data_IF_365234833769
#
_entry.id   IF_365234833769
#
_cell.length_a   1.000
_cell.length_b   1.000
_cell.length_c   1.000
_cell.angle_alpha   90.00
_cell.angle_beta   90.00
_cell.angle_gamma   90.00
#
_symmetry.space_group_name_H-M   'P 1'
#
loop_
_entity.id
_entity.type
_entity.pdbx_description
1 polymer ?
#
# COMPACT_ATOMS: atom_id res chain seq x y z
N UNK A 1 53.82 -10.90 -7.87
CA UNK A 1 53.73 -10.98 -6.60
C UNK A 1 52.39 -10.41 -6.07
N UNK A 2 51.55 -10.35 -5.38
CA UNK A 2 50.98 -9.88 -3.95
C UNK A 2 50.27 -8.36 -4.52
N UNK A 3 49.11 -8.05 -3.99
CA UNK A 3 48.07 -8.52 -3.26
C UNK A 3 47.32 -7.37 -3.13
N UNK A 4 45.64 -7.86 -3.69
CA UNK A 4 44.69 -6.73 -2.94
C UNK A 4 44.11 -7.19 -2.11
N UNK A 5 43.98 -6.64 -0.99
CA UNK A 5 43.48 -7.25 -0.19
C UNK A 5 42.01 -6.30 -0.10
N UNK A 6 40.67 -7.10 0.04
CA UNK A 6 39.00 -6.44 -0.07
C UNK A 6 38.80 -6.81 1.43
N UNK A 7 38.49 -6.05 2.12
CA UNK A 7 37.95 -6.33 3.44
C UNK A 7 36.43 -6.87 3.07
N UNK A 8 35.64 -8.06 3.28
CA UNK A 8 34.80 -8.39 3.11
C UNK A 8 34.20 -8.67 4.71
N UNK A 9 33.17 -8.27 4.89
CA UNK A 9 32.84 -8.37 6.37
C UNK A 9 31.80 -9.47 6.33
N UNK A 10 31.66 -10.21 7.57
CA UNK A 10 31.35 -11.14 7.69
C UNK A 10 30.41 -10.87 9.01
N UNK A 11 28.69 -11.84 8.95
CA UNK A 11 27.72 -12.02 9.57
C UNK A 11 28.23 -13.05 10.86
N UNK A 12 27.53 -13.42 12.02
CA UNK A 12 27.80 -13.92 12.89
C UNK A 12 28.10 -15.60 12.35
N UNK A 13 27.12 -16.21 11.03
CA UNK A 13 26.67 -17.43 10.96
C UNK A 13 27.42 -17.97 9.96
N UNK A 14 28.36 -17.50 9.40
CA UNK A 14 29.73 -17.61 8.33
C UNK A 14 28.84 -17.93 6.62
N UNK A 15 27.45 -17.78 6.83
CA UNK A 15 27.05 -17.83 5.28
C UNK A 15 27.23 -16.55 4.52
N UNK A 16 28.42 -16.60 3.04
CA UNK A 16 28.71 -15.72 2.21
C UNK A 16 26.83 -15.49 1.56
N UNK A 17 26.55 -14.11 2.03
CA UNK A 17 25.80 -13.58 1.60
C UNK A 17 26.18 -12.28 0.39
N UNK A 18 26.20 -13.68 -0.93
CA UNK A 18 25.95 -12.52 -2.04
C UNK A 18 25.19 -11.60 -1.87
N UNK A 19 25.86 -10.08 -1.56
CA UNK A 19 25.05 -8.90 -2.19
C UNK A 19 23.98 -8.83 -2.97
N UNK A 20 22.42 -9.34 -2.84
CA UNK A 20 21.75 -8.81 -3.66
C UNK A 20 21.85 -7.49 -4.10
N UNK A 21 22.76 -7.32 -5.77
CA UNK A 21 22.80 -6.48 -6.16
C UNK A 21 21.95 -6.19 -7.10
N UNK A 22 20.56 -6.11 -6.15
CA UNK A 22 19.25 -5.57 -6.84
C UNK A 22 19.08 -4.59 -6.54
N UNK A 23 18.98 -3.35 -7.03
CA UNK A 23 18.46 -1.77 -6.77
C UNK A 23 16.97 -2.34 -6.55
N UNK A 24 16.06 -1.50 -5.67
CA UNK A 24 15.11 -1.44 -5.53
C UNK A 24 14.07 -0.96 -6.31
N UNK A 25 13.89 -2.01 -7.28
CA UNK A 25 12.70 -1.44 -8.38
C UNK A 25 11.81 -0.29 -8.25
N UNK A 26 11.31 -0.07 -7.19
CA UNK A 26 10.62 0.81 -7.23
C UNK A 26 11.07 2.13 -5.91
N UNK A 27 11.51 3.19 -5.96
CA UNK A 27 11.63 3.72 -4.55
C UNK A 27 10.01 4.25 -4.15
N UNK A 28 10.48 3.64 -2.83
CA UNK A 28 9.68 3.76 -1.69
C UNK A 28 10.37 5.03 -1.42
N UNK A 29 9.40 5.96 -0.62
CA UNK A 29 9.73 7.41 -0.41
C UNK A 29 10.58 7.38 1.17
N UNK A 30 11.84 7.00 0.42
CA UNK A 30 12.96 6.87 1.45
C UNK A 30 12.90 7.75 2.70
N UNK A 31 13.46 7.37 3.67
CA UNK A 31 13.90 7.84 4.96
C UNK A 31 15.37 6.60 5.33
N UNK A 32 15.97 7.22 5.99
CA UNK A 32 17.22 6.66 6.02
C UNK A 32 18.36 5.58 5.04
N UNK A 33 18.98 4.95 5.56
CA UNK A 33 19.81 3.70 4.40
C UNK A 33 19.37 2.55 5.73
N UNK A 34 18.66 2.80 6.70
CA UNK A 34 18.78 1.63 7.73
C UNK A 34 17.03 1.23 7.88
N UNK A 35 16.67 0.15 7.32
CA UNK A 35 15.43 -0.34 7.23
C UNK A 35 15.54 -1.70 6.96
N UNK A 36 15.64 -3.18 7.45
CA UNK A 36 15.71 -4.59 6.53
C UNK A 36 14.12 -4.37 6.35
N UNK A 37 13.24 -3.85 5.03
CA UNK A 37 12.14 -4.17 4.56
C UNK A 37 12.62 -5.19 3.04
N UNK A 38 12.21 -6.24 3.58
CA UNK A 38 12.07 -7.26 2.37
C UNK A 38 11.47 -6.85 1.02
N UNK A 39 11.32 -7.19 0.01
CA UNK A 39 10.98 -6.89 -1.09
C UNK A 39 9.57 -6.42 -1.02
N UNK A 40 8.72 -5.34 -1.29
CA UNK A 40 7.58 -5.38 -1.57
C UNK A 40 7.08 -6.32 -2.69
N UNK A 41 5.78 -6.27 -2.49
CA UNK A 41 4.84 -7.05 -3.53
C UNK A 41 5.39 -6.68 -5.03
N UNK A 42 5.01 -4.96 -4.84
CA UNK A 42 5.11 -4.63 -6.48
C UNK A 42 6.53 -4.98 -6.73
N UNK A 43 7.59 -5.26 -6.18
CA UNK A 43 8.93 -4.94 -6.15
C UNK A 43 9.20 -6.56 -6.86
N UNK A 44 8.97 -7.66 -6.12
CA UNK A 44 8.56 -9.11 -6.49
C UNK A 44 7.89 -9.06 -7.53
N UNK A 45 6.56 -8.69 -8.07
CA UNK A 45 6.05 -9.17 -8.99
C UNK A 45 6.80 -8.31 -10.65
N UNK A 46 7.19 -7.22 -10.34
CA UNK A 46 8.23 -6.63 -11.33
C UNK A 46 9.56 -7.85 -11.34
N UNK A 47 10.29 -8.27 -10.82
CA UNK A 47 11.12 -8.86 -11.07
C UNK A 47 10.35 -10.21 -11.35
N UNK A 48 9.45 -11.15 -11.34
CA UNK A 48 9.15 -12.13 -11.84
C UNK A 48 8.70 -12.07 -13.16
N UNK A 49 7.88 -10.89 -13.29
CA UNK A 49 7.27 -10.67 -14.55
C UNK A 49 8.55 -10.32 -15.72
N UNK A 50 9.67 -9.46 -15.43
CA UNK A 50 10.79 -9.37 -16.07
C UNK A 50 11.56 -10.52 -16.38
N UNK A 51 11.55 -11.43 -15.47
CA UNK A 51 12.95 -13.01 -15.55
C UNK A 51 11.73 -13.54 -16.77
N UNK A 52 10.34 -13.94 -16.30
CA UNK A 52 9.46 -14.51 -17.50
C UNK A 52 9.52 -13.68 -19.00
N UNK A 53 9.68 -12.35 -19.23
CA UNK A 53 9.48 -11.71 -20.29
C UNK A 53 11.27 -11.42 -21.18
N UNK A 54 12.25 -11.67 -20.19
CA UNK A 54 13.91 -11.47 -20.53
C UNK A 54 14.53 -13.09 -21.00
N UNK A 55 13.83 -14.32 -20.50
CA UNK A 55 13.88 -15.30 -20.85
C UNK A 55 13.91 -15.76 -22.28
N UNK A 56 13.37 -14.36 -23.45
CA UNK A 56 13.31 -14.52 -24.73
C UNK A 56 13.54 -13.38 -25.19
N UNK A 57 14.75 -12.30 -24.14
CA UNK A 57 15.16 -11.21 -24.85
C UNK A 57 16.54 -11.11 -23.91
N UNK A 58 18.03 -11.33 -24.58
CA UNK A 58 19.51 -11.21 -24.44
C UNK A 58 19.80 -10.11 -24.06
N UNK A 59 18.99 -9.08 -23.35
CA UNK A 59 19.49 -7.86 -22.64
C UNK A 59 19.76 -7.55 -21.29
N UNK A 60 21.17 -7.15 -21.01
CA UNK A 60 21.51 -7.12 -19.83
C UNK A 60 21.08 -5.57 -19.02
N UNK A 61 20.55 -4.85 -19.91
CA UNK A 61 21.01 -3.33 -19.52
C UNK A 61 18.73 -2.73 -18.63
N UNK A 62 18.24 -3.83 -18.20
CA UNK A 62 17.34 -3.69 -17.40
C UNK A 62 17.59 -3.05 -15.94
N UNK A 63 18.89 -3.45 -15.27
CA UNK A 63 19.04 -3.67 -14.24
C UNK A 63 19.49 -2.47 -13.54
N UNK A 64 19.35 -1.68 -14.19
CA UNK A 64 19.86 0.17 -14.03
C UNK A 64 18.49 0.81 -13.68
N UNK A 65 17.73 0.44 -13.16
CA UNK A 65 16.44 1.33 -12.84
C UNK A 65 16.61 2.57 -11.39
N UNK A 66 17.72 3.44 -11.69
CA UNK A 66 17.91 4.56 -10.88
C UNK A 66 17.80 5.24 -11.75
N UNK A 67 16.45 6.13 -12.12
CA UNK A 67 16.93 6.97 -12.87
C UNK A 67 16.53 8.41 -11.84
N UNK A 68 17.19 9.12 -12.00
CA UNK A 68 17.57 10.54 -10.63
C UNK A 68 15.58 10.82 -10.95
N UNK A 69 15.21 10.98 -9.96
CA UNK A 69 13.90 11.80 -10.41
C UNK A 69 13.90 13.10 -10.41
N UNK A 70 13.32 13.51 -11.47
CA UNK A 70 13.41 14.93 -11.89
C UNK A 70 12.83 15.69 -10.89
N UNK A 71 13.41 16.77 -9.94
CA UNK A 71 13.19 17.51 -9.34
C UNK A 71 11.33 18.07 -9.04
N UNK A 72 10.65 17.65 -7.93
CA UNK A 72 9.05 18.09 -8.22
C UNK A 72 8.85 19.77 -8.17
N UNK A 73 8.66 20.42 -9.32
CA UNK A 73 8.40 21.65 -9.40
C UNK A 73 8.47 22.21 -8.15
N UNK A 74 8.78 23.50 -8.18
CA UNK A 74 8.68 24.48 -6.98
C UNK A 74 7.14 24.63 -6.69
N UNK A 75 6.78 24.26 -5.40
CA UNK A 75 5.19 25.29 -4.83
C UNK A 75 5.70 26.36 -4.76
N UNK A 76 4.45 27.54 -5.63
CA UNK A 76 4.45 28.53 -4.96
C UNK A 76 3.69 28.94 -3.61
N UNK A 77 4.37 30.08 -2.82
CA UNK A 77 4.04 30.04 -1.83
C UNK A 77 2.60 30.48 -1.80
N UNK A 78 1.18 30.18 -1.24
CA UNK A 78 0.09 31.31 -0.72
C UNK A 78 0.67 32.05 0.58
N UNK A 79 0.29 33.08 0.41
CA UNK A 79 0.19 34.03 1.76
C UNK A 79 -1.27 33.45 2.29
N UNK A 80 -1.18 33.32 3.83
CA UNK A 80 -2.27 32.87 4.43
C UNK A 80 -3.37 32.85 4.50
N UNK A 81 -3.52 34.47 3.90
CA UNK A 81 -4.29 35.38 3.75
C UNK A 81 -5.26 34.92 2.63
N UNK A 82 -5.09 34.28 1.71
CA UNK A 82 -5.60 33.60 0.58
C UNK A 82 -6.86 32.94 1.10
N UNK A 83 -6.32 31.95 2.41
CA UNK A 83 -7.63 31.01 2.67
C UNK A 83 -8.78 31.56 3.52
N UNK A 84 -9.76 31.98 2.60
CA UNK A 84 -11.07 32.50 2.46
C UNK A 84 -11.86 32.10 3.36
N UNK A 85 -12.84 32.15 4.39
CA UNK A 85 -13.68 31.13 4.64
C UNK A 85 -14.80 30.34 3.56
N UNK A 86 -14.91 30.93 2.91
CA UNK A 86 -15.26 30.43 1.33
C UNK A 86 -14.51 29.30 0.99
N UNK A 87 -13.30 29.68 0.78
CA UNK A 87 -12.37 28.23 0.72
C UNK A 87 -12.79 27.26 1.53
N UNK A 88 -12.33 27.83 2.99
CA UNK A 88 -12.40 26.92 4.10
C UNK A 88 -13.80 25.91 4.00
N UNK A 89 -14.76 26.79 4.05
CA UNK A 89 -15.87 25.62 4.07
C UNK A 89 -16.39 24.77 2.64
N UNK A 90 -15.75 25.30 1.73
CA UNK A 90 -15.77 24.35 0.40
C UNK A 90 -14.52 23.25 0.70
N UNK A 91 -13.28 23.62 0.83
CA UNK A 91 -12.49 22.10 1.35
C UNK A 91 -13.14 21.36 2.54
N UNK A 92 -13.71 21.61 3.73
CA UNK A 92 -14.15 21.00 4.69
C UNK A 92 -15.33 19.96 4.51
N UNK A 93 -16.17 20.65 3.32
CA UNK A 93 -17.57 19.82 2.71
C UNK A 93 -16.99 18.80 2.05
N UNK A 94 -15.48 19.34 0.82
CA UNK A 94 -14.94 17.69 0.22
C UNK A 94 -14.63 17.09 1.27
N UNK A 95 -13.88 17.26 2.26
CA UNK A 95 -13.47 16.50 3.08
C UNK A 95 -14.66 14.95 3.63
N UNK A 96 -15.64 16.21 4.23
CA UNK A 96 -16.78 15.50 4.74
C UNK A 96 -17.36 14.41 3.69
N UNK A 97 -17.34 14.90 2.29
CA UNK A 97 -17.97 13.80 1.19
C UNK A 97 -17.08 12.58 0.51
N UNK A 98 -15.55 12.94 0.74
CA UNK A 98 -14.55 12.50 -0.06
C UNK A 98 -13.72 11.27 0.49
N UNK A 99 -13.28 11.78 1.95
CA UNK A 99 -12.26 11.59 2.93
C UNK A 99 -12.90 10.40 4.17
N UNK A 100 -13.71 11.24 4.54
CA UNK A 100 -14.78 10.85 6.00
C UNK A 100 -15.06 9.83 5.68
N UNK A 101 -15.80 8.92 4.85
CA UNK A 101 -16.54 7.67 4.60
C UNK A 101 -15.23 6.78 4.83
N UNK A 102 -14.23 7.12 4.42
CA UNK A 102 -13.13 5.92 4.66
C UNK A 102 -12.24 6.14 5.70
N UNK A 103 -12.37 7.85 6.33
CA UNK A 103 -10.83 7.75 7.57
C UNK A 103 -12.00 8.39 8.28
N UNK A 104 -13.05 8.57 9.05
CA UNK A 104 -13.64 9.67 9.97
C UNK A 104 -12.89 9.83 11.06
N UNK A 105 -11.85 10.78 10.91
CA UNK A 105 -10.95 11.03 12.33
C UNK A 105 -11.60 12.40 12.75
N UNK A 106 -12.18 13.51 11.57
CA UNK A 106 -13.06 15.14 12.49
C UNK A 106 -14.36 14.67 12.43
N UNK A 107 -14.26 15.40 13.73
CA UNK A 107 -16.02 15.43 13.93
C UNK A 107 -16.50 16.31 13.52
N UNK A 108 -18.64 16.08 13.00
CA UNK A 108 -19.37 16.55 12.01
C UNK A 108 -19.43 18.19 12.61
N UNK A 109 -19.37 18.64 13.78
CA UNK A 109 -19.25 19.92 13.97
C UNK A 109 -17.77 20.67 13.84
N UNK A 110 -16.50 20.25 13.75
CA UNK A 110 -15.81 20.95 13.22
C UNK A 110 -15.72 20.97 11.29
N UNK A 111 -16.24 19.96 10.91
CA UNK A 111 -16.72 19.75 9.30
C UNK A 111 -17.86 20.85 9.03
N UNK A 112 -18.08 21.36 10.01
CA UNK A 112 -19.62 22.32 9.17
C UNK A 112 -19.09 23.95 9.64
N UNK A 113 -17.61 23.85 10.18
CA UNK A 113 -17.35 25.20 10.50
C UNK A 113 -17.57 26.41 8.96
N UNK A 114 -18.22 27.16 9.33
CA UNK A 114 -18.17 28.75 8.27
C UNK A 114 -16.30 29.05 8.00
N UNK A 115 -15.45 28.66 8.44
CA UNK A 115 -14.25 29.58 7.68
C UNK A 115 -14.01 30.60 8.57
N UNK A 116 -15.06 31.08 9.25
CA UNK A 116 -14.90 32.30 9.73
C UNK A 116 -14.45 32.61 11.55
N UNK A 117 -13.11 33.61 11.51
CA UNK A 117 -12.52 33.42 12.93
C UNK A 117 -11.65 32.26 13.21
N UNK A 118 -11.12 31.46 11.95
CA UNK A 118 -10.10 30.67 12.15
C UNK A 118 -8.81 30.70 13.28
N UNK A 119 -8.27 31.75 13.00
CA UNK A 119 -7.21 31.76 14.43
C UNK A 119 -7.76 32.31 15.66
N UNK A 120 -8.91 32.69 15.72
CA UNK A 120 -9.52 32.79 17.28
C UNK A 120 -9.94 31.29 17.68
N UNK A 121 -10.13 30.20 17.23
CA UNK A 121 -10.47 28.78 17.93
C UNK A 121 -9.39 28.02 18.55
N UNK A 122 -9.30 27.26 19.37
CA UNK A 122 -8.76 26.36 19.93
C UNK A 122 -7.48 25.90 19.38
N UNK A 123 -6.17 25.32 19.65
CA UNK A 123 -5.46 24.97 18.32
C UNK A 123 -5.58 23.19 18.13
N UNK A 124 -5.79 22.49 18.98
CA UNK A 124 -6.05 21.47 18.40
C UNK A 124 -7.51 21.29 16.78
N UNK A 125 -8.49 22.30 17.40
CA UNK A 125 -9.79 22.59 16.30
C UNK A 125 -9.34 23.40 14.78
N UNK A 126 -8.07 24.58 15.07
CA UNK A 126 -7.96 24.71 14.17
C UNK A 126 -6.78 24.02 13.79
N UNK A 127 -6.05 23.09 14.38
CA UNK A 127 -4.89 22.09 13.64
C UNK A 127 -5.94 20.96 13.18
N UNK A 128 -7.27 20.31 13.21
CA UNK A 128 -8.08 19.67 12.78
C UNK A 128 -8.48 20.08 11.19
N UNK A 129 -9.51 21.42 11.23
CA UNK A 129 -9.71 22.21 10.46
C UNK A 129 -7.99 22.22 9.17
N UNK A 130 -7.20 22.82 9.78
CA UNK A 130 -6.03 22.92 8.62
C UNK A 130 -5.79 21.84 8.06
N UNK A 131 -5.92 20.14 8.79
CA UNK A 131 -5.42 18.97 7.94
C UNK A 131 -6.48 18.38 6.99
N UNK A 132 -7.96 19.01 7.56
CA UNK A 132 -9.26 18.57 6.92
C UNK A 132 -8.91 19.38 5.58
N UNK A 133 -8.33 20.54 5.50
CA UNK A 133 -8.53 21.17 4.40
C UNK A 133 -7.05 20.90 3.43
N UNK A 134 -5.94 20.95 4.07
CA UNK A 134 -4.74 20.17 3.61
C UNK A 134 -4.85 19.16 2.67
N UNK A 135 -5.60 17.99 2.88
CA UNK A 135 -5.75 16.74 2.42
C UNK A 135 -7.26 16.51 1.16
N UNK A 136 -8.30 17.40 1.47
CA UNK A 136 -8.95 17.90 0.16
C UNK A 136 -8.31 18.65 -0.78
N UNK A 137 -7.39 19.90 -0.74
CA UNK A 137 -6.97 20.52 -1.56
C UNK A 137 -5.81 19.46 -1.95
N UNK A 138 -4.82 18.47 -1.54
CA UNK A 138 -4.05 18.03 -1.75
C UNK A 138 -4.66 16.76 -3.14
N UNK A 139 -5.54 16.31 -2.33
CA UNK A 139 -6.79 15.46 -3.67
C UNK A 139 -6.87 16.09 -4.58
N UNK A 140 -7.62 17.04 -4.38
CA UNK A 140 -7.76 18.14 -5.95
C UNK A 140 -6.80 18.58 -6.90
N UNK A 141 -5.36 18.31 -6.31
CA UNK A 141 -4.06 18.68 -7.16
C UNK A 141 -3.94 17.43 -8.05
N UNK A 142 -4.61 16.57 -8.09
CA UNK A 142 -4.84 15.48 -9.74
C UNK A 142 -5.51 15.54 -10.60
N UNK A 143 -6.33 16.81 -10.20
CA UNK A 143 -7.25 16.74 -11.34
C UNK A 143 -7.32 18.49 -11.67
N UNK A 144 -6.28 19.35 -11.05
CA UNK A 144 -6.19 20.54 -11.03
C UNK A 144 -5.37 21.00 -9.60
N UNK A 145 -3.87 21.38 -10.42
CA UNK A 145 -2.62 21.39 -10.13
C UNK A 145 -3.05 22.70 -9.42
N UNK A 146 -3.36 24.03 -9.56
CA UNK A 146 -3.97 25.16 -8.61
C UNK A 146 -4.00 24.35 -7.57
N UNK A 147 -4.72 23.71 -6.70
CA UNK A 147 -5.16 24.01 -5.50
C UNK A 147 -3.74 22.97 -4.82
N UNK A 148 -2.34 23.01 -5.14
CA UNK A 148 -1.15 21.91 -4.75
C UNK A 148 -0.57 23.55 -3.64
N UNK A 149 -0.74 24.60 -4.15
CA UNK A 149 -0.59 25.79 -2.72
C UNK A 149 -1.86 26.32 -1.60
N UNK A 150 -2.91 25.51 -1.76
CA UNK A 150 -3.55 25.84 -0.99
C UNK A 150 -3.35 24.72 0.22
N UNK A 151 -2.94 23.39 -0.47
CA UNK A 151 -2.98 22.22 0.31
C UNK A 151 -1.17 22.33 1.28
N UNK A 152 -0.46 22.82 0.36
CA UNK A 152 1.39 23.13 1.17
C UNK A 152 0.99 24.16 2.46
N UNK A 153 -0.24 25.45 1.82
CA UNK A 153 -0.19 26.62 2.99
C UNK A 153 -0.98 26.04 4.19
N UNK A 154 -1.80 24.78 3.95
CA UNK A 154 -2.76 24.47 5.58
C UNK A 154 -1.89 23.68 5.99
N UNK A 155 -1.16 22.64 5.40
CA UNK A 155 -0.21 22.11 6.05
C UNK A 155 0.94 22.70 6.77
N UNK A 156 1.52 23.49 5.81
CA UNK A 156 2.76 24.63 6.74
C UNK A 156 1.86 25.27 8.29
N UNK A 157 1.00 25.77 7.88
CA UNK A 157 0.47 26.28 9.06
C UNK A 157 -0.32 25.65 9.97
N UNK A 158 -0.91 24.02 9.77
CA UNK A 158 -0.83 22.98 10.66
C UNK A 158 0.21 22.43 11.27
N UNK A 159 1.71 22.61 10.96
CA UNK A 159 3.24 22.50 11.41
C UNK A 159 3.03 23.37 12.83
N UNK A 160 2.34 24.71 13.20
CA UNK A 160 3.08 25.29 13.82
C UNK A 160 2.35 24.46 15.07
N UNK A 161 1.46 23.55 15.55
CA UNK A 161 0.40 23.04 16.49
C UNK A 161 1.24 21.71 16.29
N UNK A 162 1.43 21.02 15.73
CA UNK A 162 1.97 19.41 15.73
C UNK A 162 3.06 19.07 16.60
N UNK A 163 3.54 19.56 17.28
CA UNK A 163 4.76 19.37 18.09
C UNK A 163 4.15 19.83 19.38
N UNK A 164 3.31 20.42 19.94
CA UNK A 164 2.99 20.42 21.10
C UNK A 164 1.72 19.40 21.79
N UNK A 165 0.75 19.16 20.07
CA UNK A 165 -0.69 18.34 20.26
C UNK A 165 0.44 16.66 20.40
N UNK A 166 1.32 16.17 19.64
CA UNK A 166 1.76 14.95 19.65
C UNK A 166 2.60 14.84 20.99
N UNK A 167 3.23 15.69 21.80
CA UNK A 167 3.81 15.35 22.51
C UNK A 167 2.90 14.98 23.85
N UNK A 168 1.61 15.79 24.06
CA UNK A 168 0.45 15.61 25.32
C UNK A 168 0.66 13.78 25.14
N UNK A 169 0.69 12.91 24.26
CA UNK A 169 0.37 11.79 23.73
C UNK A 169 -0.87 10.94 24.67
N UNK A 170 -1.73 11.60 24.24
CA UNK A 170 -3.38 11.68 24.63
C UNK A 170 -4.38 10.65 23.37
N UNK A 171 -5.33 10.89 23.11
CA UNK A 171 -6.30 10.65 22.21
C UNK A 171 -6.17 11.38 21.38
N UNK A 172 -6.17 12.66 21.54
CA UNK A 172 -6.07 14.14 20.40
C UNK A 172 -4.53 14.10 19.52
N UNK A 173 -3.68 13.65 20.11
CA UNK A 173 -2.75 13.03 19.76
C UNK A 173 -2.36 12.07 18.40
N UNK A 174 -3.71 11.26 18.97
CA UNK A 174 -3.66 9.63 18.47
C UNK A 174 -4.50 10.69 16.71
N UNK A 175 -5.71 11.46 16.98
CA UNK A 175 -6.18 12.05 16.16
C UNK A 175 -5.24 12.67 15.42
N UNK A 176 -4.19 13.34 15.88
CA UNK A 176 -3.44 14.15 15.23
C UNK A 176 -2.39 13.37 13.97
N UNK A 177 -2.16 12.58 14.63
CA UNK A 177 -1.04 11.47 13.74
C UNK A 177 -1.96 10.83 13.00
N UNK A 178 -3.36 10.25 13.05
CA UNK A 178 -3.87 9.61 11.76
C UNK A 178 -4.27 10.49 10.73
N UNK A 179 -4.85 11.69 10.92
CA UNK A 179 -4.52 13.26 10.44
C UNK A 179 -3.23 13.19 9.08
N UNK A 180 -2.37 13.45 9.56
CA UNK A 180 -1.02 13.51 9.32
C UNK A 180 -0.41 12.45 8.34
N UNK A 181 -1.50 11.12 8.62
CA UNK A 181 -0.68 10.01 7.80
C UNK A 181 -1.92 9.80 6.87
N UNK A 182 -3.05 10.45 6.59
CA UNK A 182 -4.13 10.64 5.46
C UNK A 182 -3.47 11.79 4.37
N UNK A 183 -3.13 12.88 5.39
CA UNK A 183 -2.11 13.58 4.32
C UNK A 183 -1.18 12.84 3.98
N UNK A 184 0.09 12.10 3.86
CA UNK A 184 0.88 11.71 3.11
C UNK A 184 0.45 10.68 2.41
N UNK A 185 -0.65 9.85 2.46
CA UNK A 185 -1.63 8.90 1.46
C UNK A 185 -1.84 10.12 0.35
N UNK A 186 -2.42 11.23 0.84
CA UNK A 186 -2.80 11.97 -0.52
C UNK A 186 -1.81 13.02 -1.06
N UNK A 187 -0.67 13.57 -0.35
CA UNK A 187 0.79 14.12 -0.97
C UNK A 187 1.78 13.17 -0.30
N UNK A 188 2.30 12.33 -1.00
CA UNK A 188 3.31 11.37 -0.59
C UNK A 188 5.03 12.07 -0.84
N UNK A 189 4.71 13.46 -0.83
CA UNK A 189 6.06 14.24 -1.23
C UNK A 189 6.72 13.75 -0.28
N UNK A 190 6.63 13.99 1.17
CA UNK A 190 7.45 14.40 2.36
C UNK A 190 8.48 12.86 2.63
N UNK A 191 7.25 11.92 2.25
CA UNK A 191 7.62 10.18 2.25
C UNK A 191 8.05 10.00 3.75
N UNK A 192 7.13 10.63 4.76
CA UNK A 192 7.10 10.21 6.15
C UNK A 192 6.67 9.57 6.52
N UNK A 193 5.52 8.83 6.02
CA UNK A 193 4.51 7.76 6.09
C UNK A 193 4.72 6.77 7.00
N UNK A 194 5.84 6.05 7.01
CA UNK A 194 6.55 4.80 7.84
C UNK A 194 6.89 6.03 9.36
N UNK A 195 7.36 6.88 9.22
CA UNK A 195 7.37 7.26 11.04
C UNK A 195 6.31 7.96 11.56
N UNK A 196 5.81 7.75 10.66
CA UNK A 196 3.94 8.32 11.07
C UNK A 196 3.21 7.13 11.35
N UNK A 197 3.63 6.21 10.89
CA UNK A 197 2.95 4.90 11.36
C UNK A 197 3.93 4.35 12.81
N UNK A 198 5.23 4.55 13.03
CA UNK A 198 5.96 4.33 14.04
C UNK A 198 5.61 5.06 15.16
N UNK A 199 5.15 6.22 14.69
CA UNK A 199 4.67 7.55 15.97
C UNK A 199 3.46 6.60 16.54
N UNK A 200 2.11 6.75 15.58
CA UNK A 200 1.14 6.16 16.22
C UNK A 200 1.13 4.85 16.53
N UNK A 201 2.11 3.56 16.55
CA UNK A 201 2.44 2.60 17.16
C UNK A 201 2.55 2.92 18.69
N UNK A 202 3.95 3.96 18.59
CA UNK A 202 4.25 4.28 20.25
C UNK A 202 2.96 4.68 20.80
N UNK A 203 2.29 5.96 19.75
CA UNK A 203 1.33 6.59 21.14
C UNK A 203 0.58 5.37 21.42
N UNK A 204 -0.04 4.69 20.59
CA UNK A 204 -0.89 3.08 21.00
C UNK A 204 -0.11 2.31 22.09
N UNK A 205 0.75 2.51 22.65
CA UNK A 205 1.36 1.64 23.34
C UNK A 205 1.51 2.29 24.83
N UNK A 206 1.53 3.33 24.58
CA UNK A 206 1.84 4.37 25.52
C UNK A 206 0.31 4.74 26.07
N UNK A 207 -0.98 4.99 25.46
CA UNK A 207 -2.23 4.77 25.82
C UNK A 207 -2.67 3.92 26.65
N UNK A 208 -1.91 2.20 25.89
CA UNK A 208 -2.08 0.81 26.45
C UNK A 208 -3.23 0.48 25.91
N UNK A 209 -3.77 1.36 24.65
CA UNK A 209 -4.57 0.74 23.45
C UNK A 209 -4.30 -0.60 22.69
N UNK A 210 -2.58 -1.47 23.52
CA UNK A 210 -2.37 -2.61 23.01
C UNK A 210 -2.91 -3.36 23.77
N UNK A 211 -3.75 -3.24 24.97
CA UNK A 211 -3.87 -4.54 25.66
C UNK A 211 -5.55 -4.51 25.24
N UNK A 212 -5.21 -5.85 25.26
CA UNK A 212 -6.92 -6.65 25.02
C UNK A 212 -7.61 -6.68 26.12
N UNK A 213 -8.63 -6.53 26.24
CA UNK A 213 -9.41 -6.57 27.74
C UNK A 213 -9.50 -8.14 28.29
N UNK A 214 -8.70 -9.01 27.76
CA UNK A 214 -8.85 -10.63 27.71
C UNK A 214 -7.47 -10.91 28.05
N UNK A 215 -7.07 -10.78 29.18
CA UNK A 215 -5.96 -11.42 29.57
C UNK A 215 -5.87 -11.44 31.86
N UNK A 216 -7.40 -10.53 31.96
CA UNK A 216 -7.48 -10.85 33.55
C UNK A 216 -8.03 -12.29 34.01
N UNK A 217 -7.35 -12.76 33.87
CA UNK A 217 -7.16 -14.29 34.72
C UNK A 217 -6.30 -14.12 36.46
N UNK A 218 -5.90 -12.93 36.05
CA UNK A 218 -5.52 -12.39 37.90
C UNK A 218 -6.83 -12.39 38.75
N UNK A 219 -6.88 -13.45 38.76
CA UNK A 219 -7.13 -13.24 40.91
C UNK A 219 -6.70 -12.26 41.30
N UNK A 220 -7.35 -10.95 41.65
CA UNK A 220 -7.05 -10.19 42.43
C UNK A 220 -7.16 -8.99 42.39
N UNK A 221 -8.28 -8.03 42.92
CA UNK A 221 -8.34 -7.03 43.27
C UNK A 221 -8.70 -5.51 41.84
N UNK A 222 -9.93 -5.06 42.18
CA UNK A 222 -10.65 -4.18 41.46
C UNK A 222 -10.81 -4.26 39.55
N UNK A 223 -11.50 -5.20 39.71
CA UNK A 223 -12.11 -4.81 38.16
C UNK A 223 -12.88 -3.96 37.98
N UNK A 224 -12.57 -2.84 37.28
CA UNK A 224 -12.85 -1.43 36.95
C UNK A 224 -13.09 -2.74 35.45
N UNK A 225 -14.06 -3.34 35.41
CA UNK A 225 -14.49 -3.70 33.50
C UNK A 225 -14.15 -2.15 32.57
N UNK A 226 -12.75 -2.52 31.99
CA UNK A 226 -12.69 -1.83 30.94
C UNK A 226 -13.75 -1.69 30.11
N UNK A 227 -14.38 -0.45 30.26
CA UNK A 227 -15.61 0.11 29.39
C UNK A 227 -15.01 -0.28 28.06
N UNK A 228 -15.31 -0.45 26.97
CA UNK A 228 -15.18 0.06 25.84
C UNK A 228 -15.37 1.00 25.03
N UNK A 229 -13.75 2.02 25.35
CA UNK A 229 -13.69 3.64 24.90
C UNK A 229 -14.41 3.82 23.40
N UNK A 230 -15.24 4.14 22.77
CA UNK A 230 -15.95 4.26 21.47
C UNK A 230 -14.66 4.92 20.99
N UNK A 231 -13.55 5.71 21.01
CA UNK A 231 -12.70 6.66 20.71
C UNK A 231 -11.64 5.84 20.39
N UNK A 232 -11.28 4.93 21.34
CA UNK A 232 -10.26 3.91 21.14
C UNK A 232 -10.67 3.68 19.76
N UNK A 233 -11.88 2.22 20.43
CA UNK A 233 -12.13 1.45 19.37
C UNK A 233 -12.09 2.04 17.19
N UNK A 234 -13.11 3.41 17.57
CA UNK A 234 -12.89 4.23 15.94
C UNK A 234 -11.68 4.43 15.21
N UNK A 235 -10.40 5.32 16.47
CA UNK A 235 -9.58 5.50 16.11
C UNK A 235 -8.47 4.45 15.57
N UNK A 236 -8.34 3.45 16.58
CA UNK A 236 -7.85 2.15 15.49
C UNK A 236 -8.45 1.53 14.59
N UNK A 237 -9.80 1.63 14.33
CA UNK A 237 -10.47 1.23 13.37
C UNK A 237 -9.64 1.51 11.98
N UNK A 238 -9.89 2.99 12.16
CA UNK A 238 -9.05 3.83 11.07
C UNK A 238 -7.35 3.97 10.79
N UNK A 239 -6.85 3.53 11.75
CA UNK A 239 -5.27 3.19 11.80
C UNK A 239 -4.84 2.20 11.17
N UNK A 240 -5.65 1.17 11.02
CA UNK A 240 -6.32 -0.62 10.48
C UNK A 240 -6.41 -0.20 9.34
N UNK A 241 -7.52 0.56 9.12
CA UNK A 241 -7.60 0.63 7.67
C UNK A 241 -6.51 1.32 6.99
N UNK A 242 -5.78 2.45 7.35
CA UNK A 242 -4.51 2.91 6.93
C UNK A 242 -3.34 1.75 6.77
N UNK A 243 -3.28 0.78 7.74
CA UNK A 243 -2.22 0.11 7.51
C UNK A 243 -2.56 -0.94 6.91
N UNK A 244 -3.76 -1.20 6.85
CA UNK A 244 -4.49 -2.31 5.47
C UNK A 244 -4.18 -2.01 4.21
N UNK A 245 -4.13 -0.37 4.08
CA UNK A 245 -3.95 -0.25 2.53
C UNK A 245 -2.87 -0.02 1.86
N UNK A 246 -2.06 0.24 2.56
CA UNK A 246 0.02 0.23 2.40
C UNK A 246 0.13 -1.33 2.60
N UNK A 247 -0.06 -2.25 2.67
CA UNK A 247 0.25 -3.62 2.60
C UNK A 247 0.90 -4.02 1.24
N UNK A 248 0.55 -3.89 0.11
CA UNK A 248 1.32 -4.03 -1.40
C UNK A 248 2.17 -2.87 -1.28
N UNK A 249 2.69 -2.08 -0.54
CA UNK A 249 3.54 -0.93 -0.66
C UNK A 249 4.77 -1.16 0.10
N UNK A 250 4.86 -2.15 1.20
CA UNK A 250 6.16 -2.26 2.36
C UNK A 250 5.62 -3.40 2.50
N UNK A 251 6.51 -4.34 2.64
CA UNK A 251 6.51 -5.93 3.59
C UNK A 251 6.83 -5.58 5.11
N UNK A 252 6.20 -4.58 5.45
CA UNK A 252 5.87 -4.92 7.11
C UNK A 252 5.40 -5.41 7.88
N UNK A 253 5.64 -6.54 9.23
CA UNK A 253 5.04 -7.28 10.03
C UNK A 253 3.64 -5.90 10.25
N UNK A 254 2.43 -6.39 10.04
CA UNK A 254 1.03 -5.74 10.63
C UNK A 254 1.18 -5.94 11.79
N UNK A 255 1.16 -5.13 12.91
CA UNK A 255 1.49 -4.99 14.09
C UNK A 255 0.39 -5.12 15.12
N UNK A 256 -0.72 -4.83 14.95
CA UNK A 256 -2.13 -4.75 15.85
C UNK A 256 -2.86 -5.92 15.26
N UNK A 257 -2.26 -7.17 14.59
CA UNK A 257 -2.96 -8.26 14.39
C UNK A 257 -3.24 -9.91 15.32
N UNK A 258 -1.88 -10.02 15.73
CA UNK A 258 -1.77 -11.16 16.31
C UNK A 258 -2.55 -10.80 17.62
N UNK A 259 -3.10 -9.77 19.02
CA UNK A 259 -3.69 -10.24 19.72
C UNK A 259 -5.50 -9.80 19.74
N UNK A 260 -5.74 -8.43 18.50
CA UNK A 260 -7.12 -8.03 18.92
C UNK A 260 -8.24 -8.82 17.88
N UNK A 261 -8.09 -10.18 18.17
CA UNK A 261 -9.20 -10.80 17.13
C UNK A 261 -10.66 -10.75 17.71
N UNK A 262 -11.12 -9.80 19.06
CA UNK A 262 -12.37 -9.71 19.53
C UNK A 262 -13.14 -8.62 18.47
N UNK A 263 -13.13 -8.05 17.75
CA UNK A 263 -13.94 -6.88 17.15
C UNK A 263 -13.56 -6.42 16.00
N UNK A 264 -12.99 -7.22 14.92
CA UNK A 264 -12.28 -7.19 14.03
C UNK A 264 -13.53 -7.61 12.29
N UNK A 265 -13.87 -6.88 11.85
CA UNK A 265 -14.91 -6.00 11.18
C UNK A 265 -14.44 -7.32 9.61
N UNK A 266 -15.32 -8.21 8.68
CA UNK A 266 -15.03 -8.76 7.96
C UNK A 266 -14.20 -8.15 6.79
N UNK A 267 -13.91 -6.96 6.73
CA UNK A 267 -12.55 -6.05 5.81
C UNK A 267 -10.93 -7.07 6.69
N UNK A 268 -11.40 -6.84 7.90
CA UNK A 268 -10.12 -7.08 8.31
C UNK A 268 -9.55 -8.58 8.57
N UNK A 269 -10.40 -9.31 7.88
CA UNK A 269 -10.34 -11.11 7.71
C UNK A 269 -9.08 -11.38 6.34
N UNK A 270 -9.28 -10.60 5.17
CA UNK A 270 -8.67 -10.47 4.10
C UNK A 270 -7.56 -9.67 4.31
N UNK A 271 -7.60 -8.84 5.16
CA UNK A 271 -6.12 -8.35 5.64
C UNK A 271 -4.93 -9.36 6.40
N UNK A 272 -5.36 -10.19 7.77
CA UNK A 272 -5.05 -10.96 8.15
C UNK A 272 -5.10 -12.42 7.09
N UNK A 273 -5.46 -12.35 6.23
CA UNK A 273 -5.57 -13.19 5.41
C UNK A 273 -4.12 -13.27 4.11
N UNK A 274 -4.05 -11.83 3.73
CA UNK A 274 -2.84 -11.44 3.09
C UNK A 274 -1.51 -11.63 3.74
N UNK A 275 -1.38 -11.08 4.82
CA UNK A 275 -0.50 -10.94 5.32
C UNK A 275 0.02 -12.47 5.51
N UNK A 276 -0.72 -13.05 6.08
CA UNK A 276 -0.34 -14.76 6.32
C UNK A 276 0.05 -15.21 5.27
N UNK A 277 -0.68 -15.30 4.08
CA UNK A 277 0.13 -16.08 2.89
C UNK A 277 0.95 -15.19 2.39
N UNK A 278 1.20 -13.90 2.03
CA UNK A 278 2.75 -13.24 2.28
C UNK A 278 3.64 -13.87 2.84
N UNK A 279 3.14 -13.73 3.98
CA UNK A 279 4.98 -14.61 5.13
C UNK A 279 4.83 -16.01 4.75
N UNK A 280 3.70 -16.80 4.80
CA UNK A 280 3.98 -17.84 4.03
C UNK A 280 4.81 -18.27 2.31
N UNK A 281 4.31 -17.17 1.69
CA UNK A 281 5.35 -17.58 0.42
C UNK A 281 6.40 -16.87 0.18
N UNK A 282 6.39 -15.48 1.03
CA UNK A 282 8.12 -14.70 0.90
C UNK A 282 8.61 -14.64 1.99
N UNK A 283 8.25 -15.00 2.80
CA UNK A 283 9.04 -15.08 4.51
C UNK A 283 9.98 -16.05 4.49
N UNK A 284 10.68 -16.12 5.72
CA UNK A 284 11.55 -16.72 5.85
C UNK A 284 11.99 -18.06 5.59
N UNK A 285 11.01 -18.88 5.12
CA UNK A 285 11.03 -20.33 4.34
C UNK A 285 10.80 -20.35 2.62
N UNK A 286 11.13 -18.86 1.98
CA UNK A 286 11.19 -18.42 0.49
C UNK A 286 10.22 -19.72 -0.53
N UNK A 287 9.27 -19.86 -0.03
CA UNK A 287 8.05 -20.81 -0.99
C UNK A 287 7.91 -20.44 -2.13
N UNK A 288 8.38 -18.94 -2.38
CA UNK A 288 8.25 -18.46 -3.83
C UNK A 288 9.32 -18.50 -4.27
N UNK A 289 10.40 -18.93 -3.95
CA UNK A 289 11.63 -19.16 -4.64
C UNK A 289 11.83 -20.11 -4.85
N UNK A 290 11.83 -21.15 -3.66
CA UNK A 290 11.73 -22.46 -4.11
C UNK A 290 10.61 -23.34 -5.19
N UNK A 291 10.47 -24.71 -5.66
CA UNK A 291 9.85 -24.57 -6.57
C UNK A 291 8.36 -25.79 -5.96
N UNK A 292 8.15 -25.34 -4.65
CA UNK A 292 7.25 -25.76 -3.76
C UNK A 292 5.71 -25.49 -4.17
N UNK A 293 4.98 -26.68 -3.81
CA UNK A 293 3.61 -26.82 -4.12
C UNK A 293 2.65 -26.29 -3.90
N UNK A 294 1.84 -24.80 -4.13
CA UNK A 294 0.70 -24.03 -3.36
C UNK A 294 -0.14 -25.08 -2.63
N UNK A 295 -0.31 -26.67 -3.18
CA UNK A 295 -1.60 -27.25 -2.82
C UNK A 295 -1.07 -28.19 -1.75
N UNK A 296 0.13 -27.77 -1.22
CA UNK A 296 0.40 -28.54 0.37
C UNK A 296 0.63 -27.41 1.85
N UNK A 297 0.63 -28.19 2.62
CA UNK A 297 0.46 -27.18 4.26
C UNK A 297 0.09 -26.41 4.32
N UNK A 298 0.55 -25.18 4.84
CA UNK A 298 -0.30 -24.18 5.10
C UNK A 298 -0.51 -23.21 4.00
N UNK A 299 -0.04 -23.08 2.92
CA UNK A 299 -0.36 -22.32 2.01
C UNK A 299 -1.80 -23.04 1.51
N UNK A 300 -1.97 -24.33 1.25
CA UNK A 300 -3.18 -24.61 0.88
C UNK A 300 -4.48 -24.53 1.90
N UNK A 301 -4.06 -24.42 3.29
CA UNK A 301 -5.23 -24.26 3.91
C UNK A 301 -5.52 -22.76 3.67
N UNK A 302 -4.61 -21.47 3.50
CA UNK A 302 -5.03 -20.29 3.28
C UNK A 302 -5.23 -19.92 1.89
N UNK A 303 -5.10 -20.80 0.81
CA UNK A 303 -6.44 -20.93 -0.37
C UNK A 303 -7.72 -21.43 -0.03
N UNK A 304 -7.78 -22.46 0.95
CA UNK A 304 -9.18 -22.78 1.01
C UNK A 304 -10.18 -21.59 1.95
N UNK A 305 -8.77 -21.14 2.51
CA UNK A 305 -9.85 -19.57 3.21
C UNK A 305 -9.91 -18.52 2.40
N UNK A 306 -9.19 -18.38 1.40
CA UNK A 306 -9.55 -17.15 0.34
C UNK A 306 -10.56 -17.58 -0.22
N UNK A 307 -10.60 -19.02 -0.61
CA UNK A 307 -12.05 -19.30 -1.41
C UNK A 307 -13.17 -18.88 -0.73
N UNK A 308 -13.87 -19.10 0.39
CA UNK A 308 -15.01 -18.86 1.34
C UNK A 308 -14.91 -17.51 1.36
N UNK A 309 -13.66 -16.76 1.11
CA UNK A 309 -14.07 -14.80 1.09
C UNK A 309 -14.47 -14.40 0.03
N UNK A 310 -15.96 -14.78 -0.15
CA UNK A 310 -16.72 -14.27 -1.22
C UNK A 310 -16.75 -12.27 -1.37
N UNK A 311 -15.65 -11.53 -1.03
CA UNK A 311 -16.35 -10.37 -1.44
C UNK A 311 -15.19 -9.96 -1.94
N UNK A 312 -15.77 -8.79 -2.91
CA UNK A 312 -15.54 -7.76 -4.23
C UNK A 312 -14.56 -6.61 -3.62
N UNK A 313 -14.15 -6.28 -2.32
CA UNK A 313 -13.16 -6.02 -2.08
C UNK A 313 -11.67 -5.89 -2.74
N UNK A 314 -11.11 -4.46 -2.67
CA UNK A 314 -9.78 -4.85 -3.11
C UNK A 314 -8.65 -6.00 -2.27
N UNK A 315 -8.77 -5.90 -0.76
CA UNK A 315 -7.67 -6.52 -0.49
C UNK A 315 -7.90 -8.67 -0.91
N UNK A 316 -9.06 -8.68 -1.12
CA UNK A 316 -9.42 -10.15 -1.85
C UNK A 316 -8.76 -10.47 -2.95
N UNK A 317 -8.54 -9.38 -3.72
CA UNK A 317 -7.66 -9.97 -4.86
C UNK A 317 -6.59 -9.86 -4.74
N UNK A 318 -6.23 -8.72 -3.65
CA UNK A 318 -4.24 -8.32 -3.98
C UNK A 318 -4.16 -9.93 -3.10
N UNK A 319 -5.16 -10.81 -2.84
CA UNK A 319 -4.53 -12.49 -1.83
C UNK A 319 -4.06 -12.94 -3.32
N UNK A 320 -4.80 -13.27 -4.18
CA UNK A 320 -4.54 -14.08 -5.32
C UNK A 320 -2.60 -13.28 -5.96
N UNK A 321 -2.59 -12.20 -5.96
CA UNK A 321 -1.79 -11.81 -6.41
C UNK A 321 -0.58 -12.32 -6.18
N UNK A 322 -0.64 -12.54 -5.10
CA UNK A 322 1.03 -12.93 -4.13
C UNK A 322 1.33 -14.32 -4.45
N UNK A 323 0.69 -15.26 -5.02
CA UNK A 323 1.12 -16.43 -5.80
C UNK A 323 1.11 -16.44 -6.95
N UNK A 324 1.59 -15.36 -7.67
CA UNK A 324 2.23 -15.35 -9.14
C UNK A 324 2.80 -15.70 -9.30
N UNK A 325 4.69 -15.13 -8.50
CA UNK A 325 5.81 -16.10 -8.31
C UNK A 325 5.55 -17.87 -8.27
N UNK A 326 4.89 -18.10 -7.09
CA UNK A 326 4.68 -19.43 -7.26
C UNK A 326 4.38 -20.26 -8.51
N UNK A 327 3.16 -19.51 -8.97
CA UNK A 327 2.35 -20.15 -10.25
C UNK A 327 3.31 -20.01 -11.27
N UNK A 328 4.11 -19.26 -11.31
CA UNK A 328 5.53 -18.98 -12.77
C UNK A 328 6.12 -20.09 -12.71
N UNK A 329 6.76 -19.92 -11.45
CA UNK A 329 8.26 -21.01 -11.17
C UNK A 329 8.32 -22.30 -10.32
N UNK A 330 7.14 -22.67 -10.07
CA UNK A 330 6.67 -24.38 -9.85
C UNK A 330 6.57 -25.34 -10.93
N UNK A 331 7.30 -26.28 -11.01
CA UNK A 331 7.18 -27.26 -11.78
C UNK A 331 5.90 -28.07 -11.35
N UNK A 332 5.46 -28.78 -12.58
CA UNK A 332 4.14 -29.99 -12.34
C UNK A 332 4.62 -30.80 -11.32
N UNK A 333 3.96 -31.08 -10.44
CA UNK A 333 3.88 -32.41 -9.34
C UNK A 333 2.69 -33.11 -9.06
N UNK A 334 2.95 -34.19 -8.57
CA UNK A 334 1.38 -35.11 -7.83
C UNK A 334 0.44 -34.24 -7.31
N UNK A 335 0.51 -33.23 -6.42
CA UNK A 335 0.04 -32.75 -6.10
C UNK A 335 -1.24 -31.83 -6.54
N UNK A 336 -0.38 -31.16 -7.63
CA UNK A 336 -1.00 -30.53 -8.55
C UNK A 336 -1.28 -31.08 -10.29
N UNK A 337 -1.33 -31.69 -10.31
CA UNK A 337 -0.94 -33.00 -11.41
C UNK A 337 -1.87 -33.93 -11.84
N UNK A 338 -3.24 -33.89 -11.05
CA UNK A 338 -4.24 -34.03 -11.58
C UNK A 338 -5.43 -33.65 -12.75
N UNK A 339 -4.69 -33.18 -13.68
CA UNK A 339 -5.23 -32.50 -14.75
C UNK A 339 -6.28 -32.76 -15.79
N UNK A 340 -6.37 -33.89 -15.84
CA UNK A 340 -8.21 -34.19 -17.02
C UNK A 340 -9.25 -33.51 -16.21
N UNK A 341 -9.21 -33.58 -15.23
CA UNK A 341 -10.74 -33.03 -14.83
C UNK A 341 -10.74 -32.47 -13.22
N UNK A 342 -10.55 -31.14 -13.24
CA UNK A 342 -10.54 -29.92 -12.40
C UNK A 342 -11.99 -29.98 -11.75
N UNK A 343 -12.68 -30.70 -11.60
CA UNK A 343 -14.22 -31.07 -11.05
C UNK A 343 -14.48 -30.91 -9.19
N UNK A 344 -13.37 -30.32 -8.74
CA UNK A 344 -13.28 -30.00 -7.37
C UNK A 344 -12.51 -28.45 -7.38
N UNK A 345 -12.26 -28.11 -8.59
CA UNK A 345 -11.60 -26.52 -9.12
C UNK A 345 -10.05 -26.36 -7.95
N UNK A 346 -9.92 -27.07 -7.54
CA UNK A 346 -8.20 -27.21 -7.36
C UNK A 346 -7.27 -27.27 -7.65
N UNK A 347 -6.81 -26.93 -8.30
CA UNK A 347 -5.65 -27.32 -9.38
C UNK A 347 -5.08 -25.96 -9.90
N UNK A 348 -3.70 -26.05 -10.60
CA UNK A 348 -3.27 -24.96 -11.05
C UNK A 348 -3.42 -23.91 -12.07
N UNK A 349 -4.35 -24.42 -12.76
CA UNK A 349 -4.82 -24.21 -13.81
C UNK A 349 -6.58 -23.18 -13.69
N UNK A 350 -6.95 -23.61 -12.21
CA UNK A 350 -7.92 -22.55 -11.62
C UNK A 350 -7.20 -21.60 -10.84
N UNK A 351 -6.05 -21.78 -10.20
CA UNK A 351 -5.25 -20.78 -9.68
C UNK A 351 -5.05 -19.94 -10.28
N UNK A 352 -4.64 -20.11 -11.46
CA UNK A 352 -4.02 -19.30 -13.01
C UNK A 352 -5.10 -18.44 -13.07
N UNK A 353 -6.43 -19.01 -13.32
CA UNK A 353 -7.77 -18.28 -13.43
C UNK A 353 -8.03 -16.72 -12.70
N UNK A 354 -7.57 -17.63 -10.82
CA UNK A 354 -7.93 -16.71 -10.21
C UNK A 354 -6.97 -15.63 -10.15
N UNK A 355 -5.63 -15.58 -10.76
CA UNK A 355 -4.90 -14.69 -10.60
C UNK A 355 -5.05 -13.90 -11.76
N UNK A 356 -5.60 -14.26 -12.99
CA UNK A 356 -5.72 -13.33 -14.14
C UNK A 356 -7.57 -12.53 -13.99
N UNK A 357 -8.48 -13.09 -12.89
CA UNK A 357 -9.59 -12.22 -13.04
C UNK A 357 -9.17 -11.55 -11.79
N UNK A 358 -8.45 -11.68 -10.62
CA UNK A 358 -8.26 -10.58 -9.75
C UNK A 358 -7.48 -9.81 -10.23
N UNK A 359 -6.44 -10.11 -10.85
CA UNK A 359 -6.09 -8.47 -11.81
C UNK A 359 -6.67 -7.59 -12.38
N UNK A 360 -7.34 -8.46 -13.23
CA UNK A 360 -8.27 -7.27 -14.03
C UNK A 360 -9.44 -7.00 -13.31
N UNK A 361 -10.01 -7.50 -11.83
CA UNK A 361 -11.09 -6.71 -11.17
C UNK A 361 -10.19 -5.63 -10.36
N UNK A 362 -8.89 -5.99 -9.78
CA UNK A 362 -8.02 -5.12 -9.05
C UNK A 362 -7.93 -3.49 -9.63
N UNK A 363 -8.02 -3.85 -10.92
CA UNK A 363 -7.55 -2.91 -12.14
C UNK A 363 -8.40 -2.62 -12.08
N UNK A 364 -9.66 -2.88 -12.85
CA UNK A 364 -10.87 -1.99 -12.93
C UNK A 364 -11.24 -0.67 -11.88
N UNK A 365 -11.36 -1.63 -10.42
CA UNK A 365 -11.72 -1.58 -9.46
C UNK A 365 -11.02 0.13 -9.22
N UNK A 366 -9.43 0.03 -9.24
CA UNK A 366 -8.55 1.06 -9.16
C UNK A 366 -8.94 2.14 -10.17
N UNK A 367 -8.92 1.81 -11.02
CA UNK A 367 -8.91 2.71 -12.39
C UNK A 367 -10.34 3.20 -12.02
N UNK A 368 -11.64 2.75 -11.65
CA UNK A 368 -12.92 3.64 -11.75
C UNK A 368 -12.75 4.59 -10.38
N UNK A 369 -11.81 4.22 -9.12
CA UNK A 369 -11.87 5.01 -8.12
C UNK A 369 -11.07 6.11 -8.32
N UNK A 370 -10.01 6.01 -8.98
CA UNK A 370 -9.09 7.13 -9.31
C UNK A 370 -9.39 8.46 -10.03
N UNK A 371 -10.98 7.60 -11.11
CA UNK A 371 -11.21 8.69 -12.31
C UNK A 371 -12.55 9.26 -11.65
N UNK A 372 -13.53 8.37 -10.50
CA UNK A 372 -14.35 9.43 -10.16
C UNK A 372 -13.93 10.14 -8.92
N UNK A 373 -14.90 11.39 -9.39
CA UNK A 373 -14.75 12.13 -8.30
C UNK A 373 -15.13 12.42 -6.90
N UNK A 374 -15.32 11.03 -6.37
CA UNK A 374 -16.34 10.65 -5.07
C UNK A 374 -15.76 9.94 -4.10
N UNK A 375 -13.97 9.10 -4.67
CA UNK A 375 -13.32 8.93 -3.90
C UNK A 375 -12.27 9.23 -3.57
N UNK A 376 -11.50 9.01 -2.26
CA UNK A 376 -10.24 9.23 -1.68
C UNK A 376 -9.94 7.77 -2.33
N UNK A 377 -8.65 8.45 -3.36
CA UNK A 377 -7.70 7.29 -3.31
C UNK A 377 -6.12 8.42 -3.25
N UNK A 378 -5.36 7.23 -2.79
CA UNK A 378 -3.76 7.76 -2.30
C UNK A 378 -3.19 7.06 -4.04
N UNK A 379 -2.04 7.93 -4.27
CA UNK A 379 -1.31 7.83 -5.38
C UNK A 379 -0.85 6.53 -5.26
N UNK A 380 -0.02 6.68 -4.22
CA UNK A 380 1.03 5.15 -4.11
C UNK A 380 0.33 4.06 -3.60
N UNK A 381 -0.99 3.96 -3.52
CA UNK A 381 -2.24 2.72 -3.24
C UNK A 381 -2.05 2.60 -4.60
N UNK A 382 -2.91 3.84 -5.45
CA UNK A 382 -3.17 3.11 -6.85
C UNK A 382 -1.96 2.46 -8.07
N UNK A 383 -1.04 3.35 -7.98
CA UNK A 383 0.33 2.86 -8.43
C UNK A 383 0.78 1.80 -7.88
N UNK A 384 0.14 1.47 -6.88
CA UNK A 384 0.90 0.28 -6.37
C UNK A 384 0.24 -1.09 -7.18
N UNK A 385 -1.40 -0.96 -6.88
CA UNK A 385 -2.85 -1.96 -7.52
C UNK A 385 -2.45 -2.30 -8.96
N UNK A 386 -2.16 -1.05 -9.24
CA UNK A 386 -1.76 -1.04 -10.77
C UNK A 386 -0.80 -1.83 -11.22
N UNK A 387 0.11 -2.06 -10.35
CA UNK A 387 1.41 -2.07 -11.12
C UNK A 387 1.20 -3.78 -11.04
N UNK A 388 1.00 -4.23 -10.18
CA UNK A 388 0.84 -5.34 -9.02
C UNK A 388 -0.05 -6.20 -9.82
N UNK A 389 -1.01 -5.62 -10.68
CA UNK A 389 -1.97 -5.77 -10.92
C UNK A 389 -1.81 -5.93 -13.02
N UNK A 390 -1.05 -5.27 -13.47
CA UNK A 390 -0.43 -4.79 -14.78
C UNK A 390 1.28 -6.09 -15.03
N UNK A 391 1.72 -6.20 -14.32
CA UNK A 391 2.50 -7.28 -14.31
C UNK A 391 2.17 -8.81 -13.89
N UNK A 392 1.39 -9.11 -13.41
CA UNK A 392 -0.09 -10.38 -13.01
C UNK A 392 -0.59 -10.54 -14.79
N UNK A 393 -1.11 -10.08 -15.43
CA UNK A 393 -1.37 -9.59 -16.49
C UNK A 393 -0.55 -9.95 -17.96
N UNK A 394 0.48 -9.17 -18.00
CA UNK A 394 1.59 -9.07 -18.86
C UNK A 394 2.17 -10.57 -18.14
N UNK A 395 1.86 -11.33 -17.14
CA UNK A 395 2.72 -12.64 -17.21
C UNK A 395 2.04 -13.43 -17.65
N UNK A 396 0.88 -13.26 -17.25
CA UNK A 396 0.16 -14.70 -17.70
C UNK A 396 -0.23 -14.79 -19.29
N UNK A 397 -0.08 -13.83 -19.85
CA UNK A 397 -0.46 -13.52 -21.50
C UNK A 397 1.13 -14.14 -22.12
N UNK A 398 2.03 -13.99 -21.64
CA UNK A 398 3.14 -14.56 -22.05
C UNK A 398 3.42 -15.63 -22.00
N UNK A 399 3.15 -16.41 -20.57
CA UNK A 399 3.02 -17.41 -20.36
C UNK A 399 1.72 -18.81 -21.00
N UNK A 400 1.14 -17.66 -21.68
CA UNK A 400 -0.11 -18.35 -22.97
C UNK A 400 -1.54 -18.90 -21.24
N UNK A 401 -1.45 -18.34 -20.02
CA UNK A 401 -2.71 -18.19 -19.23
C UNK A 401 -3.75 -17.55 -19.90
N UNK A 402 -3.76 -16.90 -20.57
CA UNK A 402 -5.21 -16.30 -20.85
C UNK A 402 -4.40 -15.40 -22.53
N UNK A 403 -5.46 -14.67 -23.11
CA UNK A 403 -4.99 -14.06 -24.15
C UNK A 403 -4.56 -12.27 -24.04
N UNK A 404 -3.49 -12.00 -25.02
CA UNK A 404 -3.83 -10.55 -25.03
C UNK A 404 -5.16 -9.58 -25.70
N UNK A 405 -5.91 -10.29 -26.64
CA UNK A 405 -6.56 -9.60 -26.91
C UNK A 405 -7.86 -9.44 -25.96
N UNK A 406 -7.62 -10.85 -24.89
CA UNK A 406 -8.36 -10.40 -23.82
C UNK A 406 -8.64 -9.37 -22.72
N UNK A 407 -7.38 -8.84 -22.46
CA UNK A 407 -6.71 -7.89 -21.60
C UNK A 407 -6.02 -7.01 -21.96
N UNK A 408 -6.09 -6.66 -23.68
CA UNK A 408 -5.55 -5.63 -24.06
C UNK A 408 -6.17 -4.37 -23.00
N UNK A 409 -6.98 -4.19 -23.19
CA UNK A 409 -7.82 -3.03 -22.35
C UNK A 409 -7.27 -2.33 -20.90
N UNK A 410 -6.99 -4.14 -20.13
CA UNK A 410 -7.01 -3.77 -18.84
C UNK A 410 -5.57 -3.19 -18.85
N UNK A 411 -4.46 -3.61 -19.96
CA UNK A 411 -3.21 -3.09 -19.87
C UNK A 411 -3.45 -2.23 -20.05
N UNK A 412 -3.95 -1.29 -21.03
CA UNK A 412 -4.21 0.70 -21.08
C UNK A 412 -4.47 0.96 -19.60
N UNK A 413 -5.64 0.34 -19.04
CA UNK A 413 -5.87 0.95 -17.43
C UNK A 413 -4.74 1.46 -16.49
N UNK A 414 -3.98 0.27 -16.39
CA UNK A 414 -2.78 0.15 -15.79
C UNK A 414 -1.85 1.69 -16.20
N UNK A 415 -1.49 1.58 -17.42
CA UNK A 415 -1.04 2.78 -18.40
C UNK A 415 -1.53 4.22 -17.91
N UNK A 416 -3.15 4.28 -18.10
CA UNK A 416 -3.29 5.24 -17.49
C UNK A 416 -3.21 5.70 -15.98
N UNK A 417 -3.47 5.06 -15.15
CA UNK A 417 -3.17 5.01 -14.17
C UNK A 417 -1.64 5.90 -13.11
N UNK A 418 -1.03 4.93 -13.75
CA UNK A 418 0.31 5.03 -13.21
C UNK A 418 1.08 6.14 -14.24
N UNK A 419 0.65 6.76 -15.38
CA UNK A 419 0.37 8.03 -15.82
C UNK A 419 0.21 9.23 -15.31
N UNK A 420 -1.07 8.73 -14.54
CA UNK A 420 -1.96 10.08 -14.05
C UNK A 420 -0.92 10.23 -12.64
N UNK A 421 -0.71 9.05 -11.94
CA UNK A 421 0.58 9.43 -10.74
C UNK A 421 1.65 9.58 -10.45
N UNK A 422 2.05 9.30 -11.77
CA UNK A 422 3.70 9.70 -12.37
C UNK A 422 4.42 10.95 -11.38
N UNK A 423 3.33 11.87 -11.68
CA UNK A 423 4.43 13.45 -10.96
C UNK A 423 3.88 13.24 -9.78
N UNK A 424 3.02 12.62 -9.11
CA UNK A 424 2.61 13.52 -7.83
C UNK A 424 3.15 12.94 -6.70
N UNK A 425 4.25 12.00 -6.62
CA UNK A 425 5.11 11.91 -5.58
C UNK A 425 6.56 11.19 -6.56
N UNK A 426 7.57 10.91 -5.44
CA UNK A 426 9.16 10.56 -5.78
C UNK A 426 9.37 9.39 -6.68
N UNK A 427 8.62 8.28 -5.84
CA UNK A 427 8.57 6.94 -6.81
C UNK A 427 7.64 6.83 -7.85
N UNK A 428 6.69 7.48 -8.07
CA UNK A 428 5.54 7.54 -9.45
C UNK A 428 6.39 7.24 -10.73
N UNK A 429 7.74 7.80 -10.42
CA UNK A 429 8.08 7.95 -12.30
C UNK A 429 8.56 6.52 -11.63
N UNK A 430 9.25 5.79 -11.11
CA UNK A 430 9.78 4.39 -11.01
C UNK A 430 8.69 3.57 -11.38
N UNK A 431 7.43 3.59 -10.66
CA UNK A 431 6.61 2.76 -10.86
C UNK A 431 6.47 3.10 -12.72
N UNK A 432 6.10 3.89 -13.04
CA UNK A 432 5.90 4.16 -14.20
C UNK A 432 6.97 3.68 -15.34
N UNK A 433 8.18 3.72 -15.00
CA UNK A 433 9.29 3.25 -15.59
C UNK A 433 9.41 1.89 -16.32
N UNK A 434 9.05 1.26 -14.81
CA UNK A 434 9.18 0.19 -14.24
C UNK A 434 7.95 -0.83 -15.30
N UNK A 435 6.66 -0.10 -15.58
CA UNK A 435 5.76 -0.62 -16.34
C UNK A 435 6.21 -0.57 -17.73
N UNK A 436 6.34 0.82 -18.35
CA UNK A 436 7.18 0.91 -19.93
C UNK A 436 8.10 0.03 -20.34
N UNK A 437 9.16 -0.44 -19.60
CA UNK A 437 9.86 -1.13 -19.96
C UNK A 437 9.02 -2.78 -19.91
N UNK A 438 8.16 -2.89 -18.92
CA UNK A 438 7.12 -4.40 -19.36
C UNK A 438 6.09 -4.52 -20.09
N UNK A 439 5.95 -3.18 -20.83
CA UNK A 439 5.43 -3.22 -21.99
C UNK A 439 6.00 -2.71 -23.28
N UNK A 440 7.40 -2.46 -23.58
CA UNK A 440 8.19 -2.72 -24.90
C UNK A 440 9.03 -4.04 -24.76
N UNK A 441 8.67 -4.73 -24.08
CA UNK A 441 9.12 -6.14 -23.85
C UNK A 441 8.23 -7.31 -23.82
N UNK A 442 6.98 -7.19 -24.00
CA UNK A 442 5.54 -7.58 -23.87
C UNK A 442 5.42 -7.46 -25.42
N UNK A 443 5.45 -6.42 -26.07
CA UNK A 443 5.24 -5.93 -27.42
C UNK A 443 6.14 -6.73 -28.54
N UNK A 444 7.65 -6.94 -28.35
CA UNK A 444 8.94 -7.30 -28.68
C UNK A 444 8.25 -8.94 -28.89
N UNK A 445 7.78 -9.60 -27.63
CA UNK A 445 7.21 -10.70 -27.05
C UNK A 445 6.20 -11.23 -28.23
N UNK A 446 5.42 -9.87 -28.60
CA UNK A 446 4.06 -10.13 -28.77
C UNK A 446 4.57 -10.42 -30.65
N UNK A 447 5.69 -9.32 -31.52
CA UNK A 447 5.91 -9.05 -32.68
C UNK A 447 6.76 -10.70 -33.34
N UNK A 448 7.51 -11.32 -32.21
CA UNK A 448 8.57 -12.40 -32.15
C UNK A 448 7.56 -13.43 -32.61
N UNK A 449 6.37 -13.56 -32.23
CA UNK A 449 5.11 -14.80 -32.60
C UNK A 449 4.20 -14.42 -33.47
N UNK A 450 4.07 -13.48 -34.05
CA UNK A 450 3.48 -13.08 -35.41
C UNK A 450 4.21 -13.62 -36.39
#
# INVERSE_FOLDING_TARGET
MEGKSGLTERSPDGMLTRPSLVSSFILMPKSGRDMYLDLSLSSRLVEVTLEVLSQHHKTNDWRTIDKESDPLPDIPHLDRSMLTPGVVRGLLKDYHRFVRPKYDIVELDILSHDGIHLRKLPEMRRFQILMACSISAAQKTYKSPNWKPFAHTCREWANDFIAPIICAADADSMKAILLLLVYELADPTRGIIWELLDVARRTCLQLGWNRTASNSNDFTGNEESVSADPVRTHLMCVLREIEGSLRTVSNRPILLIEDMSYCAPEKDISSILYNKLFHATYGTSRIGDAESCPFVGEVSGLLDRADVIADASPASQEIWLVLLATCVRHKQCVACYQEPDDQQGKGMRTLRRKIVRAAAELLSNTHRATFIEEEFVSPIIACSRALISGCSLATAIVKRWTSFQSHFRDLILCSEILTFFSSHWKGGQSYLHAWQTIMDLLHSHMEHRS
#
